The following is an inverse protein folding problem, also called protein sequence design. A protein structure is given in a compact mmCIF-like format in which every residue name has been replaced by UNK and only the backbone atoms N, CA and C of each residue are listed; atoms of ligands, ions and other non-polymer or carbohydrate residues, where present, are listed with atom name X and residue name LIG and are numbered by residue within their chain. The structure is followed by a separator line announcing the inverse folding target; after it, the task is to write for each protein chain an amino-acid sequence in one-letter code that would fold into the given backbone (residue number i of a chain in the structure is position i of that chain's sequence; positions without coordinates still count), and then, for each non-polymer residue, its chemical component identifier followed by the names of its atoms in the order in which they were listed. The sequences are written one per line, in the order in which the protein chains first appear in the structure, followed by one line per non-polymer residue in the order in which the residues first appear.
data_IF_751848816915
#
_entry.id   IF_751848816915
#
_cell.length_a   1.000
_cell.length_b   1.000
_cell.length_c   1.000
_cell.angle_alpha   90.00
_cell.angle_beta   90.00
_cell.angle_gamma   90.00
#
_symmetry.space_group_name_H-M   'P 1'
#
loop_
_entity.id
_entity.type
_entity.pdbx_description
1 polymer ?
#
# COMPACT_ATOMS: atom_id res chain seq x y z
N UNK A 1 22.46 -14.27 -6.89
CA UNK A 1 22.18 -13.05 -7.33
C UNK A 1 20.96 -12.58 -6.95
N UNK A 2 20.73 -11.27 -6.71
CA UNK A 2 19.20 -10.84 -6.33
C UNK A 2 19.02 -9.80 -6.85
N UNK A 3 18.00 -9.81 -7.12
CA UNK A 3 17.34 -8.30 -7.95
C UNK A 3 16.08 -7.74 -7.03
N UNK A 4 16.36 -6.61 -7.68
CA UNK A 4 15.13 -5.60 -7.28
C UNK A 4 14.49 -4.98 -8.49
N UNK A 5 12.85 -4.74 -7.30
CA UNK A 5 12.04 -4.35 -8.55
C UNK A 5 10.74 -3.08 -7.65
N UNK A 6 10.63 -2.31 -8.48
CA UNK A 6 9.48 -1.29 -7.54
C UNK A 6 8.49 -0.94 -8.45
N UNK A 7 7.18 -0.89 -7.70
CA UNK A 7 6.15 -0.96 -8.62
C UNK A 7 5.52 0.51 -7.68
N UNK A 8 4.53 1.44 -8.72
CA UNK A 8 4.27 2.66 -8.25
C UNK A 8 2.44 2.80 -9.05
N UNK A 9 1.84 3.22 -7.42
CA UNK A 9 -0.06 3.62 -8.48
C UNK A 9 -0.49 4.47 -7.88
N UNK A 10 -1.56 5.15 -8.38
CA UNK A 10 -2.25 6.01 -7.43
C UNK A 10 -3.69 5.76 -7.63
N UNK A 11 -4.33 6.33 -6.96
CA UNK A 11 -5.95 6.40 -6.86
C UNK A 11 -6.66 7.50 -6.47
N UNK A 12 -7.29 8.60 -7.14
CA UNK A 12 -7.45 9.68 -6.96
C UNK A 12 -8.62 9.85 -5.59
N UNK A 13 -8.70 11.05 -4.57
CA UNK A 13 -9.37 10.78 -3.56
C UNK A 13 -10.25 11.32 -3.83
N UNK A 14 -11.66 10.88 -3.75
CA UNK A 14 -12.96 12.06 -4.32
C UNK A 14 -12.90 13.48 -3.52
N UNK A 15 -13.70 14.62 -4.12
CA UNK A 15 -13.44 16.09 -3.09
C UNK A 15 -14.53 15.47 -1.84
N UNK A 16 -14.89 14.99 -2.10
CA UNK A 16 -16.35 14.42 -0.74
C UNK A 16 -15.86 13.68 0.51
N UNK A 17 -14.63 12.96 0.24
CA UNK A 17 -13.95 12.44 1.09
C UNK A 17 -12.82 13.15 1.56
N UNK A 18 -12.69 13.73 3.31
CA UNK A 18 -11.46 13.81 3.25
C UNK A 18 -9.99 13.50 3.39
N UNK A 19 -9.18 13.97 2.89
CA UNK A 19 -7.83 13.11 2.53
C UNK A 19 -7.64 12.15 4.60
N UNK A 20 -7.98 12.88 5.52
CA UNK A 20 -7.53 12.24 7.27
C UNK A 20 -8.40 10.74 7.45
N UNK A 21 -9.48 11.28 6.58
CA UNK A 21 -10.34 10.09 6.94
C UNK A 21 -9.27 8.81 6.47
N UNK A 22 -9.24 9.36 4.94
CA UNK A 22 -8.50 7.85 4.12
C UNK A 22 -6.90 7.62 4.87
N UNK A 23 -6.02 8.36 5.77
CA UNK A 23 -5.20 8.15 6.44
C UNK A 23 -5.82 7.10 7.80
N UNK A 24 -6.84 7.65 8.41
CA UNK A 24 -7.18 7.10 9.46
C UNK A 24 -7.28 5.53 9.10
N UNK A 25 -7.94 5.28 8.11
CA UNK A 25 -8.46 4.42 7.58
C UNK A 25 -7.50 3.41 7.27
N UNK A 26 -7.01 3.77 6.73
CA UNK A 26 -5.65 2.85 6.00
C UNK A 26 -4.58 2.66 7.81
N UNK A 27 -4.58 3.62 8.37
CA UNK A 27 -3.88 3.23 9.50
C UNK A 27 -4.55 2.56 10.58
N UNK A 28 -5.68 1.50 10.28
CA UNK A 28 -5.85 0.61 11.15
C UNK A 28 -5.77 -0.89 10.27
N UNK A 29 -5.14 -0.57 9.38
CA UNK A 29 -3.77 -1.78 8.80
C UNK A 29 -4.89 -2.64 8.01
N UNK A 30 -6.03 -2.80 8.30
CA UNK A 30 -6.94 -3.79 8.28
C UNK A 30 -7.50 -3.83 6.60
N UNK A 31 -7.80 -2.61 6.17
CA UNK A 31 -8.17 -2.21 4.61
C UNK A 31 -7.15 -2.99 3.64
N UNK A 32 -5.29 -2.59 3.98
CA UNK A 32 -4.33 -2.46 2.71
C UNK A 32 -4.16 -4.76 3.14
N UNK A 33 -4.35 -4.65 4.00
CA UNK A 33 -4.71 -6.82 4.26
C UNK A 33 -5.76 -7.22 3.50
N UNK A 34 -6.87 -6.97 3.83
CA UNK A 34 -8.21 -7.45 2.84
C UNK A 34 -8.41 -6.59 1.46
N UNK A 35 -7.57 -5.98 0.98
CA UNK A 35 -7.97 -5.75 -0.69
C UNK A 35 -6.36 -6.68 -1.02
N UNK A 36 -5.19 -6.69 -0.42
CA UNK A 36 -4.61 -7.72 -0.97
C UNK A 36 -5.00 -8.93 -1.48
N UNK A 37 -4.82 -9.01 -2.99
CA UNK A 37 -5.70 -10.23 -3.62
C UNK A 37 -4.74 -11.73 -3.63
N UNK A 38 -3.94 -11.37 -2.99
CA UNK A 38 -2.59 -12.80 -2.66
C UNK A 38 -3.18 -13.14 -0.99
N UNK A 39 -4.11 -12.28 -0.14
CA UNK A 39 -3.92 -12.57 1.24
C UNK A 39 -5.31 -13.42 1.49
N UNK A 40 -4.80 -14.67 1.74
CA UNK A 40 -6.15 -15.67 2.07
C UNK A 40 -6.36 -15.48 3.91
N UNK A 41 -5.67 -15.37 4.53
CA UNK A 41 -5.87 -14.50 5.89
C UNK A 41 -5.01 -14.28 6.49
N UNK A 42 -5.30 -13.69 7.70
CA UNK A 42 -4.12 -12.68 8.55
C UNK A 42 -4.67 -12.84 9.90
N UNK A 43 -3.49 -12.90 10.93
CA UNK A 43 -3.74 -12.65 12.46
C UNK A 43 -2.59 -12.09 12.96
N UNK A 44 -2.92 -10.80 13.66
CA UNK A 44 -2.37 -9.98 14.30
C UNK A 44 -1.43 -10.89 15.67
N UNK A 45 -0.13 -10.88 15.40
CA UNK A 45 0.54 -11.23 16.47
C UNK A 45 1.34 -10.30 17.39
N UNK A 46 1.84 -10.96 18.44
CA UNK A 46 2.69 -9.78 19.36
C UNK A 46 3.82 -9.27 18.33
N UNK A 47 3.85 -8.26 18.12
CA UNK A 47 5.16 -7.46 17.64
C UNK A 47 6.33 -7.07 18.65
N UNK A 48 7.65 -7.17 18.37
CA UNK A 48 8.96 -6.99 18.82
C UNK A 48 9.96 -5.88 18.48
N UNK A 49 10.33 -4.52 19.48
CA UNK A 49 11.30 -3.84 19.51
C UNK A 49 12.75 -4.52 18.70
N UNK A 50 12.79 -5.80 18.49
CA UNK A 50 13.57 -5.97 17.10
C UNK A 50 13.14 -6.64 16.23
N UNK A 51 11.82 -6.18 15.90
CA UNK A 51 11.23 -6.75 14.33
C UNK A 51 11.85 -5.52 13.67
N UNK A 52 12.13 -4.74 14.06
CA UNK A 52 12.20 -3.11 13.44
C UNK A 52 13.98 -2.75 13.41
N UNK A 53 14.08 -3.26 14.69
CA UNK A 53 15.40 -2.07 15.25
C UNK A 53 16.49 -2.00 14.22
N UNK A 54 17.03 -2.87 13.37
CA UNK A 54 18.11 -2.95 12.39
C UNK A 54 17.77 -2.22 10.52
N UNK A 55 16.37 -1.64 10.54
CA UNK A 55 15.49 -1.63 9.31
C UNK A 55 15.50 -0.16 9.24
N UNK A 56 16.26 0.72 8.99
CA UNK A 56 15.93 2.34 8.13
C UNK A 56 14.62 2.32 7.28
N UNK A 57 14.15 1.44 7.00
CA UNK A 57 12.65 1.53 6.85
C UNK A 57 11.42 2.25 7.31
N UNK A 58 12.15 1.41 8.62
CA UNK A 58 11.09 2.21 10.07
C UNK A 58 11.19 3.52 10.86
N UNK A 59 10.62 4.19 11.23
CA UNK A 59 10.95 5.14 12.27
C UNK A 59 11.52 4.16 13.28
N UNK A 60 11.58 5.01 14.53
CA UNK A 60 11.58 4.62 15.61
C UNK A 60 10.78 3.84 16.15
N UNK A 61 10.53 2.68 17.42
CA UNK A 61 9.76 1.96 17.99
C UNK A 61 8.43 2.54 18.37
N UNK A 62 7.29 2.43 18.22
CA UNK A 62 6.32 3.41 18.74
C UNK A 62 4.97 2.49 19.06
N UNK A 63 3.92 2.68 19.74
CA UNK A 63 2.70 2.25 19.85
C UNK A 63 1.70 1.79 18.56
N UNK A 64 2.53 2.17 17.14
CA UNK A 64 1.87 1.93 16.07
C UNK A 64 2.16 0.47 15.53
N UNK A 65 3.38 0.14 15.62
CA UNK A 65 4.09 -0.89 14.97
C UNK A 65 2.85 -1.99 15.28
N UNK A 66 3.17 -3.01 14.42
CA UNK A 66 2.20 -3.92 14.64
C UNK A 66 2.59 -5.23 13.24
N UNK A 67 2.04 -6.86 14.38
CA UNK A 67 2.47 -7.68 13.28
C UNK A 67 1.54 -8.48 12.87
N UNK A 68 1.60 -9.00 11.51
CA UNK A 68 0.50 -9.38 11.20
C UNK A 68 1.37 -10.85 10.00
N UNK A 69 0.71 -12.32 10.76
CA UNK A 69 0.89 -13.26 10.40
C UNK A 69 0.14 -13.61 9.17
N UNK A 70 0.63 -13.65 8.09
CA UNK A 70 -0.29 -13.38 6.72
C UNK A 70 0.00 -14.96 6.11
N UNK A 71 -1.02 -15.12 5.62
CA UNK A 71 -1.07 -16.62 5.17
C UNK A 71 -1.26 -15.86 3.11
N UNK A 72 -0.62 -15.98 2.68
CA UNK A 72 -0.72 -15.82 0.93
C UNK A 72 -0.44 -16.86 0.25
N UNK A 73 -1.47 -15.93 -1.47
CA UNK A 73 -1.13 -17.16 -2.36
C UNK A 73 -0.59 -16.62 -3.44
N UNK A 74 0.74 -16.69 -3.98
CA UNK A 74 1.34 -16.24 -5.00
C UNK A 74 1.07 -17.25 -6.38
N UNK A 75 0.90 -16.12 -7.30
CA UNK A 75 1.19 -16.75 -8.74
C UNK A 75 2.52 -16.76 -9.51
N UNK A 76 3.02 -18.16 -9.88
CA UNK A 76 3.99 -18.61 -10.43
C UNK A 76 4.13 -18.43 -11.90
N UNK A 77 2.89 -19.26 -12.27
CA UNK A 77 2.60 -19.08 -13.53
C UNK A 77 1.16 -19.25 -13.58
N UNK A 78 0.72 -19.07 -14.88
CA UNK A 78 -0.73 -19.56 -15.37
C UNK A 78 -0.94 -21.15 -14.74
N UNK A 79 -1.80 -21.60 -13.76
CA UNK A 79 -2.46 -22.49 -12.88
C UNK A 79 -1.58 -22.86 -11.90
N UNK A 80 0.14 -22.12 -11.77
CA UNK A 80 0.56 -22.69 -10.43
C UNK A 80 1.16 -21.77 -9.55
N UNK A 81 0.47 -21.76 -8.80
CA UNK A 81 0.19 -21.14 -7.62
C UNK A 81 1.56 -21.35 -6.17
N UNK A 82 1.91 -20.38 -5.63
CA UNK A 82 2.20 -21.16 -4.27
C UNK A 82 1.71 -20.55 -2.86
N UNK A 83 1.34 -21.41 -2.01
CA UNK A 83 0.96 -21.25 -0.69
C UNK A 83 1.86 -20.63 -0.01
N UNK A 84 2.13 -19.51 1.06
CA UNK A 84 3.07 -18.78 2.08
C UNK A 84 2.41 -18.87 3.04
N UNK A 85 3.42 -18.59 4.04
CA UNK A 85 2.97 -17.75 5.60
C UNK A 85 4.20 -17.02 5.91
N UNK A 86 4.02 -15.91 6.21
CA UNK A 86 5.29 -14.94 6.39
C UNK A 86 5.01 -14.03 7.52
N UNK A 87 5.49 -13.18 8.33
CA UNK A 87 4.74 -11.82 8.57
C UNK A 87 5.66 -10.82 8.36
N UNK A 88 4.15 -9.85 8.34
CA UNK A 88 4.08 -8.51 7.44
C UNK A 88 4.26 -7.43 8.96
N UNK A 89 5.20 -6.57 9.03
CA UNK A 89 5.33 -5.83 10.15
C UNK A 89 4.84 -4.18 9.70
N UNK A 90 4.12 -3.86 10.44
CA UNK A 90 3.61 -2.09 9.80
C UNK A 90 3.62 -1.37 10.78
N UNK A 91 4.43 -0.06 10.30
CA UNK A 91 4.09 1.01 11.33
C UNK A 91 3.48 2.31 10.79
N UNK A 92 2.47 3.16 11.49
CA UNK A 92 1.82 4.34 10.88
C UNK A 92 3.45 5.48 9.89
N UNK A 93 2.73 6.25 9.33
CA UNK A 93 3.72 7.16 9.08
C UNK A 93 2.65 8.60 9.27
N UNK A 94 3.08 9.62 9.05
CA UNK A 94 2.06 11.14 9.65
C UNK A 94 1.28 11.07 8.63
N UNK A 95 1.05 10.79 6.88
CA UNK A 95 0.52 10.62 5.83
C UNK A 95 0.11 9.52 5.59
N UNK A 96 -0.20 7.79 6.29
CA UNK A 96 -0.76 7.04 5.85
C UNK A 96 0.66 6.12 6.81
N UNK A 97 0.79 4.76 6.00
CA UNK A 97 1.96 3.04 6.82
C UNK A 97 2.60 2.52 5.93
N UNK A 98 3.47 2.31 6.41
CA UNK A 98 4.45 1.65 6.18
C UNK A 98 4.61 0.22 6.15
N UNK A 99 4.66 -1.20 5.82
CA UNK A 99 4.87 -2.65 5.74
C UNK A 99 6.11 -2.79 5.45
N UNK A 100 6.99 -3.78 6.02
CA UNK A 100 8.46 -5.04 5.85
C UNK A 100 7.69 -6.49 6.40
N UNK A 101 7.49 -7.17 5.06
CA UNK A 101 7.76 -8.45 5.48
C UNK A 101 8.89 -9.28 4.87
N UNK A 102 9.27 -10.19 5.06
CA UNK A 102 9.80 -11.85 4.76
C UNK A 102 9.63 -12.91 4.43
N UNK A 103 9.42 -12.87 3.28
CA UNK A 103 8.15 -14.04 2.30
C UNK A 103 8.87 -15.01 2.29
N UNK A 104 8.91 -16.31 2.19
CA UNK A 104 9.80 -17.40 2.14
C UNK A 104 10.62 -17.38 0.87
N UNK A 105 11.63 -17.98 0.83
CA UNK A 105 12.21 -18.21 -0.51
C UNK A 105 12.75 -16.41 -0.59
N UNK A 106 13.78 -16.05 0.54
CA UNK A 106 14.42 -15.02 0.56
C UNK A 106 13.70 -13.57 -0.30
N UNK A 107 12.84 -13.44 -0.39
CA UNK A 107 11.64 -12.30 -1.35
C UNK A 107 11.56 -11.51 0.49
N UNK A 108 11.94 -10.48 0.44
CA UNK A 108 11.94 -9.21 0.96
C UNK A 108 11.50 -8.14 0.20
N UNK A 109 9.58 -7.67 1.10
CA UNK A 109 8.86 -6.13 0.35
C UNK A 109 9.32 -5.63 1.82
N UNK A 110 9.21 -4.59 0.57
CA UNK A 110 8.54 -3.07 1.54
C UNK A 110 7.91 -1.98 0.90
N UNK A 111 6.80 -1.84 1.40
CA UNK A 111 6.13 -1.34 0.98
C UNK A 111 5.10 -0.03 1.82
N UNK A 112 4.70 0.73 1.00
CA UNK A 112 4.09 2.28 1.48
C UNK A 112 2.89 2.81 1.23
N UNK A 113 2.00 2.89 1.68
CA UNK A 113 0.73 3.68 1.28
C UNK A 113 0.61 5.24 2.02
N UNK A 114 0.35 6.21 1.22
CA UNK A 114 0.62 7.72 1.59
C UNK A 114 -0.37 8.26 1.04
N UNK A 115 -1.25 9.23 1.55
CA UNK A 115 -1.98 9.88 0.88
C UNK A 115 -1.54 11.43 1.01
N UNK A 116 -1.50 12.09 -0.36
CA UNK A 116 -0.66 13.28 -0.48
C UNK A 116 -1.20 13.83 -1.51
N UNK A 117 -1.50 15.11 -1.46
CA UNK A 117 -1.40 16.00 -2.60
C UNK A 117 -0.98 15.35 -4.04
N UNK A 118 -2.34 15.57 -5.21
CA UNK A 118 -2.21 14.78 -6.33
C UNK A 118 -1.16 15.54 -6.90
N UNK A 119 0.13 14.99 -7.77
CA UNK A 119 1.19 15.49 -8.22
C UNK A 119 0.29 15.89 -9.76
N UNK A 120 0.19 16.88 -10.04
CA UNK A 120 -0.22 17.17 -11.69
C UNK A 120 0.47 16.87 -12.23
N UNK A 121 0.10 16.59 -13.88
CA UNK A 121 1.25 16.70 -14.83
C UNK A 121 1.19 17.95 -15.43
N UNK A 122 2.75 18.27 -14.44
CA UNK A 122 3.30 19.74 -15.15
C UNK A 122 3.49 19.75 -16.27
N UNK A 123 2.74 20.12 -17.49
CA UNK A 123 3.52 19.68 -18.71
C UNK A 123 4.70 20.67 -19.04
N UNK A 124 5.85 20.26 -19.96
CA UNK A 124 7.16 20.56 -19.56
C UNK A 124 6.91 22.47 -20.30
N UNK A 125 7.51 23.19 -19.34
CA UNK A 125 7.59 24.35 -19.26
C UNK A 125 8.34 24.89 -20.35
N UNK A 126 6.98 25.29 -21.16
CA UNK A 126 7.46 25.79 -23.28
C UNK A 126 6.75 26.00 -23.83
N UNK A 127 5.09 25.81 -23.64
CA UNK A 127 4.09 25.78 -24.59
C UNK A 127 2.81 26.63 -23.87
N UNK A 128 3.20 28.03 -24.16
CA UNK A 128 1.64 28.94 -24.51
C UNK A 128 0.72 29.19 -23.46
N UNK A 129 1.07 30.14 -22.83
CA UNK A 129 -0.42 31.36 -22.31
C UNK A 129 -1.21 31.24 -23.31
N UNK A 130 -2.67 31.24 -22.61
CA UNK A 130 -3.67 31.19 -23.36
C UNK A 130 -4.23 29.08 -23.28
N UNK A 131 -4.63 28.69 -22.44
CA UNK A 131 -5.76 27.71 -22.02
C UNK A 131 -5.71 27.75 -20.67
N UNK A 132 -6.25 28.88 -19.71
CA UNK A 132 -7.04 28.77 -18.46
C UNK A 132 -8.26 28.58 -18.80
N UNK A 133 -8.77 26.93 -18.30
CA UNK A 133 -10.00 27.34 -18.21
C UNK A 133 -10.06 25.46 -18.15
N UNK A 134 -10.26 25.12 -17.25
CA UNK A 134 -11.10 23.42 -16.76
C UNK A 134 -9.99 22.35 -16.49
N UNK A 135 -8.66 22.70 -16.27
CA UNK A 135 -8.24 20.95 -15.67
C UNK A 135 -9.30 20.96 -14.47
N UNK A 136 -10.10 19.52 -14.75
CA UNK A 136 -10.79 19.47 -13.21
C UNK A 136 -10.04 19.32 -12.39
N UNK A 137 -10.54 20.36 -11.49
CA UNK A 137 -10.52 20.80 -9.65
C UNK A 137 -10.54 19.71 -9.13
N UNK A 138 -10.45 18.38 -9.82
CA UNK A 138 -11.91 17.28 -9.35
C UNK A 138 -11.01 16.27 -8.26
N UNK A 139 -10.25 16.27 -8.12
CA UNK A 139 -9.36 15.29 -6.98
C UNK A 139 -7.84 15.82 -6.22
N UNK A 140 -7.65 16.80 -5.42
CA UNK A 140 -6.45 17.45 -4.99
C UNK A 140 -5.62 16.35 -4.36
N UNK A 141 -6.38 15.52 -3.92
CA UNK A 141 -5.78 14.33 -3.35
C UNK A 141 -5.20 12.89 -3.86
N UNK A 142 -4.06 12.19 -3.44
CA UNK A 142 -4.24 10.90 -4.23
C UNK A 142 -3.85 9.64 -3.28
N UNK A 143 -4.47 8.54 -2.81
CA UNK A 143 -3.77 7.66 -2.30
C UNK A 143 -2.37 7.41 -3.23
N UNK A 144 -1.61 7.26 -2.98
CA UNK A 144 -0.29 6.76 -3.35
C UNK A 144 0.39 5.25 -3.36
N UNK A 145 0.17 4.63 -3.65
CA UNK A 145 1.42 3.05 -3.32
C UNK A 145 2.25 3.18 -3.64
N UNK A 146 3.84 2.57 -3.15
CA UNK A 146 4.91 2.25 -3.66
C UNK A 146 5.24 1.03 -3.07
N UNK A 147 5.66 0.13 -4.12
CA UNK A 147 6.28 -1.63 -3.31
C UNK A 147 7.29 -1.53 -4.17
N UNK A 148 8.14 -1.89 -2.97
CA UNK A 148 10.00 -2.27 -3.64
C UNK A 148 10.00 -3.81 -3.20
N UNK A 149 10.50 -5.00 -3.78
CA UNK A 149 10.63 -6.09 -3.71
C UNK A 149 12.03 -6.52 -4.15
N UNK A 150 12.75 -7.72 -3.00
CA UNK A 150 14.11 -7.82 -3.29
C UNK A 150 13.78 -9.95 -3.83
N UNK A 151 14.25 -9.98 -4.28
CA UNK A 151 14.37 -11.86 -4.48
C UNK A 151 15.65 -12.02 -5.21
N UNK A 152 15.26 -13.57 -5.26
CA UNK A 152 16.29 -14.25 -6.44
C UNK A 152 15.50 -13.53 -7.81
N UNK A 153 17.02 -13.79 -8.66
CA UNK A 153 16.50 -12.95 -10.14
C UNK A 153 15.77 -14.09 -10.99
N UNK A 154 15.90 -15.34 -10.75
CA UNK A 154 15.30 -16.33 -11.32
C UNK A 154 13.72 -16.27 -11.15
N UNK A 155 13.35 -15.56 -10.01
CA UNK A 155 12.32 -15.33 -10.11
C UNK A 155 11.09 -13.90 -9.92
N UNK A 156 11.73 -13.10 -10.59
CA UNK A 156 11.44 -11.69 -10.57
C UNK A 156 10.33 -11.28 -11.46
N UNK A 157 10.09 -12.27 -12.56
CA UNK A 157 9.21 -12.21 -13.40
C UNK A 157 7.97 -12.24 -13.35
N UNK A 158 7.52 -13.18 -12.02
CA UNK A 158 6.44 -13.40 -11.43
C UNK A 158 6.42 -12.54 -10.33
N UNK A 159 7.64 -12.27 -9.60
CA UNK A 159 7.63 -11.65 -8.37
C UNK A 159 7.07 -9.89 -8.46
N UNK A 160 7.39 -9.47 -9.66
CA UNK A 160 7.14 -7.77 -10.36
C UNK A 160 5.69 -8.27 -10.58
N UNK A 161 5.47 -8.79 -11.06
CA UNK A 161 3.89 -8.81 -11.80
C UNK A 161 2.89 -9.05 -10.65
N UNK A 162 3.20 -9.86 -10.13
CA UNK A 162 2.50 -10.15 -8.28
C UNK A 162 2.71 -8.73 -7.68
N UNK A 163 3.46 -7.91 -7.86
CA UNK A 163 3.34 -6.67 -6.92
C UNK A 163 2.89 -6.04 -7.75
N UNK A 164 3.23 -5.75 -9.05
CA UNK A 164 2.83 -4.56 -9.88
C UNK A 164 0.81 -4.59 -9.67
N UNK A 165 0.27 -6.08 -10.11
CA UNK A 165 -1.05 -6.14 -9.53
C UNK A 165 -1.62 -5.98 -7.99
N UNK A 166 -0.87 -6.41 -6.95
CA UNK A 166 -1.50 -6.53 -5.87
C UNK A 166 -1.26 -4.87 -5.33
N UNK A 167 0.00 -3.93 -5.60
CA UNK A 167 -0.55 -2.64 -5.58
C UNK A 167 -1.49 -2.06 -6.31
N UNK A 168 -1.96 -2.04 -7.19
CA UNK A 168 -3.14 -1.60 -8.36
C UNK A 168 -4.60 -2.07 -7.31
N UNK A 169 -4.58 -3.24 -7.22
CA UNK A 169 -5.86 -3.50 -6.36
C UNK A 169 -5.62 -3.02 -4.90
N UNK A 170 -4.67 -3.10 -4.28
CA UNK A 170 -5.22 -2.57 -2.96
C UNK A 170 -5.54 -0.95 -2.59
N UNK A 171 -4.75 -0.20 -3.51
CA UNK A 171 -4.80 1.19 -3.93
C UNK A 171 -6.19 1.87 -4.06
N UNK A 172 -6.95 0.87 -5.30
CA UNK A 172 -8.43 0.86 -5.72
C UNK A 172 -9.17 0.56 -4.50
N UNK A 173 -9.25 -0.71 -4.39
CA UNK A 173 -10.17 -1.04 -3.23
C UNK A 173 -10.42 -0.59 -2.10
N UNK A 174 -9.20 0.05 -1.26
CA UNK A 174 -9.26 0.84 -0.25
C UNK A 174 -10.12 2.37 -0.49
N UNK A 175 -9.89 2.83 -2.05
CA UNK A 175 -10.86 3.94 -2.05
C UNK A 175 -12.30 3.52 -2.16
N UNK A 176 -12.41 2.60 -3.19
CA UNK A 176 -13.65 2.03 -3.16
C UNK A 176 -14.52 1.53 -2.08
N UNK A 177 -13.54 1.23 -1.22
CA UNK A 177 -14.67 0.63 0.09
C UNK A 177 -15.00 1.55 1.16
N UNK A 178 -13.80 2.97 0.80
CA UNK A 178 -14.31 3.97 2.12
C UNK A 178 -15.35 4.82 1.55
N UNK A 179 -15.63 4.88 0.20
CA UNK A 179 -16.43 5.61 -0.48
C UNK A 179 -17.83 4.77 -0.40
N UNK A 180 -18.17 2.93 -0.57
CA UNK A 180 -19.30 2.74 -0.28
C UNK A 180 -19.34 2.52 0.89
N UNK A 181 -18.78 3.10 2.09
CA UNK A 181 -19.07 2.60 3.89
C UNK A 181 -19.87 4.26 4.00
N UNK A 182 -21.30 4.10 4.39
CA UNK A 182 -21.84 4.85 4.68
C UNK A 182 -21.06 5.88 6.43
N UNK A 183 -21.24 6.84 6.29
CA UNK A 183 -20.52 7.35 7.25
C UNK A 183 -21.82 7.06 8.58
N UNK A 184 -21.79 6.17 9.47
CA UNK A 184 -22.77 6.42 10.49
C UNK A 184 -22.37 7.48 10.99
N UNK A 185 -23.77 8.09 11.39
CA UNK A 185 -23.38 9.73 12.46
C UNK A 185 -23.76 9.28 13.61
N UNK A 186 -22.91 9.47 14.61
CA UNK A 186 -23.45 8.79 15.91
C UNK A 186 -24.15 9.67 16.25
N UNK A 187 -25.29 9.12 15.87
CA UNK A 187 -26.85 9.77 17.66
C UNK A 187 -26.17 9.45 18.90
N UNK A 188 -26.20 10.98 19.38
CA UNK A 188 -26.16 11.33 20.40
C UNK A 188 -27.42 10.49 20.84
N UNK A 189 -27.09 10.05 22.14
CA UNK A 189 -27.97 9.57 23.52
C UNK A 189 -28.37 10.21 24.38
#
# INVERSE_FOLDING_TARGET
MRSRYTATTSSPIPRNLPSEVVVAFIQSYDPVLRHNPGIVSYEEVAADPNDISDDLFFGPWDNTVRKFRVREVIWLAPGLTKDLVWPMIYQHTPDGIRYRGDATAGIIGWTQWVVRPRQGNTPPAGFGDLLSTAQNAGDEWELWGESTVEANTLLMPFISNNTKNFVEQICQGVIDEIVATPRRVPTSG
#
